data_IF_958911258129
#
_entry.id   IF_958911258129
#
_cell.length_a   1.000
_cell.length_b   1.000
_cell.length_c   1.000
_cell.angle_alpha   90.00
_cell.angle_beta   90.00
_cell.angle_gamma   90.00
#
_symmetry.space_group_name_H-M   'P 1'
#
loop_
_entity.id
_entity.type
_entity.pdbx_description
1 polymer ?
#
# COMPACT_ATOMS: atom_id res chain seq x y z
N UNK A 1 25.74 -41.17 -35.08
CA UNK A 1 26.51 -40.11 -34.33
C UNK A 1 25.86 -38.65 -34.80
N UNK A 2 24.33 -38.38 -34.34
CA UNK A 2 24.21 -38.33 -33.04
C UNK A 2 24.67 -37.73 -31.98
N UNK A 3 23.82 -37.69 -30.87
CA UNK A 3 22.92 -36.38 -31.12
C UNK A 3 23.13 -35.74 -29.66
N UNK A 4 22.23 -34.48 -29.78
CA UNK A 4 22.32 -33.63 -28.47
C UNK A 4 21.81 -32.67 -28.73
N UNK A 5 20.54 -32.90 -28.95
CA UNK A 5 19.31 -32.03 -28.89
C UNK A 5 19.29 -30.85 -27.91
N UNK A 6 19.30 -29.51 -27.61
CA UNK A 6 19.14 -28.79 -27.09
C UNK A 6 17.60 -28.22 -26.95
N UNK A 7 17.03 -29.12 -26.37
CA UNK A 7 15.42 -28.99 -26.01
C UNK A 7 14.52 -27.85 -26.70
N UNK A 8 14.12 -28.36 -27.10
CA UNK A 8 13.09 -27.42 -27.78
C UNK A 8 11.50 -27.92 -27.07
N UNK A 9 11.40 -27.17 -26.18
CA UNK A 9 10.27 -27.11 -25.33
C UNK A 9 9.51 -25.18 -24.54
N UNK A 10 9.37 -24.72 -26.22
CA UNK A 10 8.70 -23.50 -25.79
C UNK A 10 7.55 -24.55 -26.63
N UNK A 11 6.78 -24.59 -25.65
CA UNK A 11 4.75 -25.17 -26.01
C UNK A 11 3.87 -24.52 -26.26
N UNK A 12 4.16 -23.45 -27.29
CA UNK A 12 3.34 -22.41 -28.00
C UNK A 12 2.64 -22.65 -29.25
N UNK A 13 2.65 -23.58 -29.82
CA UNK A 13 2.05 -23.76 -31.38
C UNK A 13 0.84 -22.83 -31.51
N UNK A 14 1.31 -21.10 -31.51
CA UNK A 14 0.55 -20.08 -32.67
C UNK A 14 1.81 -19.76 -33.38
N UNK A 15 2.05 -19.05 -34.24
CA UNK A 15 2.74 -18.49 -35.08
C UNK A 15 3.17 -17.14 -34.91
N UNK A 16 3.56 -16.76 -33.67
CA UNK A 16 3.96 -15.53 -33.24
C UNK A 16 5.06 -14.78 -33.77
N UNK A 17 4.24 -14.53 -35.05
CA UNK A 17 5.34 -13.20 -35.88
C UNK A 17 6.16 -12.17 -35.17
N UNK A 18 7.71 -12.91 -34.73
CA UNK A 18 8.47 -11.95 -34.32
C UNK A 18 8.82 -10.55 -34.65
N UNK A 19 8.68 -10.28 -35.57
CA UNK A 19 8.99 -9.17 -36.61
C UNK A 19 8.54 -8.15 -36.00
N UNK A 20 8.10 -8.36 -34.96
CA UNK A 20 7.75 -6.29 -34.45
C UNK A 20 7.77 -6.37 -32.71
N UNK A 21 8.45 -7.25 -32.13
CA UNK A 21 8.17 -7.88 -30.89
C UNK A 21 9.82 -7.26 -30.09
N UNK A 22 10.16 -6.29 -29.06
CA UNK A 22 11.43 -6.16 -28.38
C UNK A 22 11.24 -7.14 -27.60
N UNK A 23 12.61 -7.70 -27.78
CA UNK A 23 13.12 -9.27 -27.08
C UNK A 23 13.68 -8.82 -25.46
N UNK A 24 13.17 -9.83 -24.37
CA UNK A 24 12.91 -9.57 -23.18
C UNK A 24 14.29 -8.98 -22.73
N UNK A 25 14.33 -7.92 -21.82
CA UNK A 25 15.67 -7.04 -21.45
C UNK A 25 16.27 -8.00 -20.41
N UNK A 26 16.64 -9.54 -20.70
CA UNK A 26 17.35 -9.84 -19.45
C UNK A 26 18.89 -9.91 -19.54
N UNK A 27 19.52 -8.96 -18.34
CA UNK A 27 20.68 -8.63 -18.46
C UNK A 27 21.72 -9.69 -16.98
N UNK A 28 22.27 -10.64 -17.20
CA UNK A 28 22.93 -11.39 -16.51
C UNK A 28 23.70 -10.29 -15.15
N UNK A 29 24.42 -8.94 -15.87
CA UNK A 29 25.54 -8.87 -15.38
C UNK A 29 24.19 -7.73 -14.29
N UNK A 30 22.76 -7.25 -14.73
CA UNK A 30 22.08 -6.49 -13.35
C UNK A 30 21.92 -7.42 -12.44
N UNK A 31 21.88 -8.71 -12.76
CA UNK A 31 21.36 -9.91 -11.59
C UNK A 31 22.20 -9.96 -10.40
N UNK A 32 23.91 -9.82 -11.13
CA UNK A 32 24.76 -9.99 -10.27
C UNK A 32 25.21 -8.73 -9.42
N UNK A 33 24.71 -7.91 -10.27
CA UNK A 33 25.04 -6.73 -9.33
C UNK A 33 24.24 -6.44 -7.75
N UNK A 34 22.64 -7.04 -8.08
CA UNK A 34 22.54 -6.99 -6.81
C UNK A 34 22.51 -8.12 -5.91
N UNK A 35 23.48 -9.05 -6.54
CA UNK A 35 24.40 -10.30 -5.26
C UNK A 35 25.49 -9.41 -4.94
N UNK A 36 25.92 -8.43 -5.24
CA UNK A 36 27.09 -7.71 -5.27
C UNK A 36 26.68 -6.62 -4.10
N UNK A 37 25.44 -5.88 -4.46
CA UNK A 37 24.87 -4.70 -3.19
C UNK A 37 24.31 -5.59 -2.34
N UNK A 38 23.92 -6.49 -1.86
CA UNK A 38 23.90 -7.42 -0.99
C UNK A 38 25.24 -7.94 0.03
N UNK A 39 26.28 -8.52 -0.84
CA UNK A 39 27.44 -8.85 0.05
C UNK A 39 28.27 -7.77 0.79
N UNK A 40 28.19 -6.73 -0.53
CA UNK A 40 29.23 -5.63 0.08
C UNK A 40 28.88 -4.12 -0.27
N UNK A 41 27.36 -4.03 -0.10
CA UNK A 41 26.64 -2.69 -0.11
C UNK A 41 27.11 -2.16 -1.09
N UNK A 42 26.74 -0.61 -1.40
CA UNK A 42 26.43 0.28 -2.75
C UNK A 42 27.52 0.55 -3.42
N UNK A 43 29.02 0.15 -1.86
CA UNK A 43 30.58 0.36 -2.76
C UNK A 43 30.94 -0.81 -3.86
N UNK A 44 30.19 -1.87 -3.74
CA UNK A 44 31.15 -3.05 -4.45
C UNK A 44 30.10 -3.13 -5.65
N UNK A 45 28.93 -3.09 -5.58
CA UNK A 45 28.14 -2.04 -6.41
C UNK A 45 28.42 -1.80 -7.77
N UNK A 46 28.90 -0.42 -6.83
CA UNK A 46 29.58 0.48 -8.15
C UNK A 46 30.95 0.41 -8.38
N UNK A 47 31.71 -0.40 -7.60
CA UNK A 47 33.15 -1.19 -8.26
C UNK A 47 32.74 -2.37 -9.36
N UNK A 48 31.52 -3.44 -9.05
CA UNK A 48 31.35 -4.32 -10.13
C UNK A 48 30.63 -3.84 -11.42
N UNK A 49 29.83 -2.90 -11.11
CA UNK A 49 29.69 -2.12 -12.47
C UNK A 49 30.14 -1.52 -13.47
N UNK A 50 31.21 -0.98 -12.97
CA UNK A 50 32.65 -0.33 -13.26
C UNK A 50 33.48 -1.02 -13.93
N UNK A 51 33.70 -2.34 -13.39
CA UNK A 51 33.82 -3.59 -14.65
C UNK A 51 34.23 -4.08 -15.10
N UNK A 52 32.28 -4.45 -15.66
CA UNK A 52 31.71 -4.85 -16.84
C UNK A 52 31.30 -3.17 -17.64
N UNK A 53 31.90 -2.24 -17.01
CA UNK A 53 32.01 -0.84 -18.03
C UNK A 53 29.88 -0.57 -18.50
N UNK A 54 29.30 -0.85 -17.30
CA UNK A 54 27.78 -1.14 -16.84
C UNK A 54 27.05 -0.07 -16.21
N UNK A 55 26.56 1.37 -16.84
CA UNK A 55 25.80 1.92 -15.99
C UNK A 55 25.28 1.86 -15.01
N UNK A 56 25.04 2.72 -13.88
CA UNK A 56 24.49 2.44 -12.53
C UNK A 56 22.45 2.90 -13.17
N UNK A 57 21.83 1.81 -12.42
CA UNK A 57 20.81 1.47 -12.90
C UNK A 57 19.27 1.32 -11.51
N UNK A 58 20.03 1.12 -10.51
CA UNK A 58 19.32 1.29 -9.20
C UNK A 58 19.25 2.82 -9.11
N UNK A 59 18.15 3.22 -8.53
CA UNK A 59 18.03 4.74 -7.79
C UNK A 59 18.43 4.61 -6.50
N UNK A 60 18.77 5.64 -5.72
CA UNK A 60 19.27 5.43 -4.31
C UNK A 60 17.85 5.23 -3.56
N UNK A 61 17.19 5.17 -4.06
CA UNK A 61 15.92 4.82 -3.15
C UNK A 61 16.25 3.17 -2.90
N UNK A 62 16.03 2.36 -4.49
CA UNK A 62 16.48 1.00 -4.24
C UNK A 62 17.53 0.64 -3.52
N UNK A 63 18.61 1.54 -3.72
CA UNK A 63 20.08 0.99 -3.31
C UNK A 63 19.44 0.88 -1.64
N UNK A 64 18.90 1.33 -1.13
CA UNK A 64 18.73 1.51 0.38
C UNK A 64 17.56 0.71 0.52
N UNK A 65 16.24 0.53 -0.43
CA UNK A 65 15.18 -0.89 -0.09
C UNK A 65 15.83 -1.93 -0.13
N UNK A 66 16.48 -2.76 -1.09
CA UNK A 66 16.83 -3.87 -1.32
C UNK A 66 18.19 -4.39 -0.21
N UNK A 67 18.81 -3.79 0.53
CA UNK A 67 19.36 -4.06 1.83
C UNK A 67 18.81 -4.45 3.02
N UNK A 68 17.44 -3.34 2.75
CA UNK A 68 17.02 -2.87 4.43
C UNK A 68 16.05 -4.27 4.42
N UNK A 69 15.40 -4.63 2.87
CA UNK A 69 14.39 -6.14 3.14
C UNK A 69 15.08 -7.47 2.94
N UNK A 70 16.07 -7.36 2.59
CA UNK A 70 16.64 -8.28 1.89
C UNK A 70 16.78 -9.70 3.08
N UNK A 71 15.41 -10.80 3.13
CA UNK A 71 16.01 -11.81 3.89
C UNK A 71 16.90 -12.72 3.51
N UNK A 72 18.09 -13.14 3.75
CA UNK A 72 18.94 -14.23 3.58
C UNK A 72 18.69 -15.56 4.11
N UNK A 73 18.37 -16.49 3.66
CA UNK A 73 17.96 -18.02 3.82
C UNK A 73 19.39 -18.67 4.68
N UNK A 74 18.94 -18.26 5.98
CA UNK A 74 20.08 -19.07 6.72
C UNK A 74 20.22 -20.69 6.04
N UNK A 75 21.15 -21.37 5.88
CA UNK A 75 20.77 -22.72 5.34
C UNK A 75 20.73 -23.83 6.82
N UNK A 76 19.70 -24.46 6.45
CA UNK A 76 18.67 -25.35 7.25
C UNK A 76 19.64 -25.81 8.13
N UNK A 77 19.47 -26.06 9.04
CA UNK A 77 20.62 -26.53 10.70
C UNK A 77 19.84 -28.24 10.37
N UNK A 78 21.47 -28.73 10.23
CA UNK A 78 21.23 -30.07 9.93
C UNK A 78 21.16 -30.86 11.22
N UNK A 79 19.90 -30.81 11.96
CA UNK A 79 19.29 -31.65 12.82
C UNK A 79 17.75 -32.19 12.58
N UNK A 80 17.74 -32.84 11.49
CA UNK A 80 16.66 -34.18 11.43
C UNK A 80 17.18 -35.21 10.89
N UNK A 81 17.96 -36.39 11.96
CA UNK A 81 17.95 -37.43 11.17
C UNK A 81 17.30 -38.29 10.66
N UNK A 82 16.33 -37.73 9.79
CA UNK A 82 15.07 -39.07 9.08
C UNK A 82 15.75 -40.33 9.14
N UNK A 83 15.64 -41.19 9.59
CA UNK A 83 16.49 -42.59 9.83
C UNK A 83 16.67 -43.51 8.32
N UNK A 84 16.87 -43.02 7.74
CA UNK A 84 16.88 -43.70 5.72
C UNK A 84 17.24 -45.00 5.95
N UNK A 85 16.64 -46.06 6.76
CA UNK A 85 17.15 -47.13 6.22
C UNK A 85 17.15 -48.11 4.72
N UNK A 86 18.51 -47.74 4.28
CA UNK A 86 18.94 -48.51 2.50
C UNK A 86 17.53 -48.94 1.93
N UNK A 87 17.40 -48.69 1.14
CA UNK A 87 17.39 -49.45 -0.61
C UNK A 87 18.76 -48.40 -1.74
N UNK A 88 19.18 -49.08 -2.42
CA UNK A 88 19.94 -48.94 -3.09
C UNK A 88 19.40 -48.83 -4.63
N UNK A 89 19.27 -48.23 -5.57
CA UNK A 89 19.44 -47.95 -6.56
C UNK A 89 19.47 -46.69 -7.12
N UNK A 90 20.08 -46.62 -8.66
CA UNK A 90 20.42 -45.06 -8.55
C UNK A 90 19.41 -44.07 -9.76
N UNK A 91 18.64 -43.11 -9.21
CA UNK A 91 18.45 -42.11 -10.05
C UNK A 91 18.20 -41.02 -9.24
N UNK A 92 19.50 -40.41 -9.90
CA UNK A 92 19.61 -38.77 -9.34
C UNK A 92 18.46 -37.92 -9.98
N UNK A 93 17.58 -38.15 -9.40
CA UNK A 93 16.16 -36.98 -9.38
C UNK A 93 16.52 -35.52 -10.09
N UNK A 94 16.18 -35.39 -11.23
CA UNK A 94 16.39 -34.01 -11.70
C UNK A 94 15.32 -33.13 -11.37
N UNK A 95 15.98 -32.10 -10.23
CA UNK A 95 15.18 -31.62 -9.36
C UNK A 95 14.54 -30.22 -9.93
N UNK A 96 13.34 -30.79 -10.90
CA UNK A 96 12.52 -29.78 -11.64
C UNK A 96 11.22 -30.08 -11.68
N UNK A 97 10.72 -30.16 -10.44
CA UNK A 97 9.12 -29.62 -10.10
C UNK A 97 8.85 -28.76 -10.40
N UNK A 98 8.26 -28.27 -11.55
CA UNK A 98 7.73 -26.32 -11.42
C UNK A 98 6.20 -26.89 -11.64
N UNK A 99 5.63 -27.17 -10.41
CA UNK A 99 3.79 -27.39 -10.64
C UNK A 99 3.63 -25.86 -11.63
N UNK A 100 2.56 -26.33 -12.54
CA UNK A 100 2.05 -25.50 -13.62
C UNK A 100 1.16 -24.49 -12.71
N UNK A 101 0.33 -25.01 -11.55
CA UNK A 101 -0.69 -24.89 -10.76
C UNK A 101 -0.38 -24.59 -9.41
N UNK A 102 -0.92 -23.43 -8.15
CA UNK A 102 -0.41 -23.74 -7.28
C UNK A 102 -1.29 -24.92 -6.52
N UNK A 103 0.00 -25.91 -5.75
CA UNK A 103 -0.74 -26.70 -4.97
C UNK A 103 -1.77 -26.59 -3.59
N UNK A 104 -1.97 -25.26 -3.50
CA UNK A 104 -2.98 -23.95 -2.08
C UNK A 104 -3.73 -23.55 -3.01
N UNK A 105 -4.93 -24.03 -2.60
CA UNK A 105 -6.69 -23.16 -3.20
C UNK A 105 -6.47 -21.86 -2.64
N UNK A 106 -6.97 -21.30 -3.63
CA UNK A 106 -7.79 -19.78 -3.34
C UNK A 106 -8.55 -19.59 -2.37
N UNK A 107 -8.08 -18.70 -1.53
CA UNK A 107 -9.28 -18.12 0.24
C UNK A 107 -10.63 -17.73 -0.42
N UNK A 108 -11.14 -18.41 -0.22
CA UNK A 108 -12.84 -17.89 -1.10
C UNK A 108 -12.98 -16.29 -0.19
N UNK A 109 -13.71 -15.68 -0.80
CA UNK A 109 -14.87 -14.57 -0.09
C UNK A 109 -15.88 -14.43 0.58
N UNK A 110 -15.52 -14.69 1.61
CA UNK A 110 -16.15 -15.52 2.97
C UNK A 110 -17.41 -14.66 3.29
N UNK A 111 -17.40 -13.45 3.37
CA UNK A 111 -18.45 -12.18 3.53
C UNK A 111 -19.52 -12.82 2.05
N UNK A 112 -18.99 -13.04 1.06
CA UNK A 112 -19.85 -13.34 -0.18
C UNK A 112 -19.39 -12.28 -1.24
N UNK A 113 -20.27 -12.51 -2.64
CA UNK A 113 -19.54 -11.43 -3.50
C UNK A 113 -20.90 -11.51 -4.40
N UNK A 114 -21.16 -10.42 -5.15
CA UNK A 114 -22.13 -10.40 -6.60
C UNK A 114 -21.55 -11.14 -7.64
N UNK A 115 -23.21 -11.60 -8.12
CA UNK A 115 -22.91 -11.89 -9.99
C UNK A 115 -23.95 -10.73 -10.49
N UNK A 116 -22.46 -9.88 -11.06
CA UNK A 116 -23.53 -8.62 -11.74
C UNK A 116 -22.95 -8.99 -13.45
N UNK A 117 -24.35 -9.42 -13.72
CA UNK A 117 -24.27 -9.34 -15.18
C UNK A 117 -23.81 -7.85 -16.36
N UNK A 118 -22.64 -7.34 -16.24
CA UNK A 118 -22.14 -6.25 -17.11
C UNK A 118 -23.10 -6.02 -18.80
N UNK A 119 -24.28 -5.47 -18.82
CA UNK A 119 -24.88 -5.50 -20.08
C UNK A 119 -24.60 -4.56 -20.63
N UNK A 120 -24.19 -3.22 -19.62
CA UNK A 120 -23.97 -1.99 -20.90
C UNK A 120 -22.15 -1.40 -20.89
N UNK A 121 -21.94 -0.82 -22.01
CA UNK A 121 -21.37 -0.41 -22.56
C UNK A 121 -20.22 0.43 -21.50
N UNK A 122 -19.13 0.37 -21.83
CA UNK A 122 -18.10 1.02 -20.24
C UNK A 122 -18.01 2.39 -20.54
N UNK A 123 -18.10 2.83 -19.91
CA UNK A 123 -18.10 4.40 -19.26
C UNK A 123 -16.95 5.08 -18.59
N UNK A 124 -16.32 5.92 -18.44
CA UNK A 124 -15.08 6.10 -17.94
C UNK A 124 -15.00 7.90 -17.38
N UNK A 125 -15.41 8.17 -16.75
CA UNK A 125 -15.18 9.57 -16.06
C UNK A 125 -13.94 9.82 -15.22
N UNK A 126 -13.18 11.00 -15.48
CA UNK A 126 -12.15 11.38 -14.77
C UNK A 126 -12.21 12.52 -14.12
N UNK A 127 -11.85 12.35 -12.60
CA UNK A 127 -11.96 13.17 -11.32
C UNK A 127 -9.98 13.56 -11.08
N UNK A 128 -9.89 14.71 -10.62
CA UNK A 128 -8.64 14.89 -10.67
C UNK A 128 -8.41 15.62 -9.21
N UNK A 129 -6.89 15.67 -8.72
CA UNK A 129 -6.66 16.58 -7.41
C UNK A 129 -5.39 17.30 -7.66
N UNK A 130 -5.68 18.80 -7.51
CA UNK A 130 -6.78 19.48 -7.08
C UNK A 130 -8.04 19.03 -8.18
N UNK A 131 -8.96 19.68 -7.84
CA UNK A 131 -10.49 19.10 -8.57
C UNK A 131 -10.14 20.55 -9.84
N UNK A 132 -11.19 19.93 -10.97
CA UNK A 132 -11.40 21.01 -11.83
C UNK A 132 -12.58 21.76 -11.38
N UNK A 133 -12.75 22.94 -12.22
CA UNK A 133 -13.67 23.78 -12.12
C UNK A 133 -15.01 23.22 -12.02
N UNK A 134 -16.06 23.14 -11.25
CA UNK A 134 -16.99 22.39 -10.83
C UNK A 134 -17.33 21.23 -10.86
N UNK A 135 -16.47 20.56 -10.10
CA UNK A 135 -16.02 18.92 -10.15
C UNK A 135 -15.86 18.78 -8.92
N UNK A 136 -16.76 17.50 -8.54
CA UNK A 136 -16.36 17.40 -6.47
C UNK A 136 -14.97 17.15 -6.72
N UNK A 137 -14.18 16.96 -5.40
CA UNK A 137 -13.02 16.12 -5.16
C UNK A 137 -13.13 14.72 -5.24
N UNK A 138 -11.92 13.99 -5.45
CA UNK A 138 -11.74 12.37 -5.27
C UNK A 138 -12.34 11.59 -4.07
N UNK A 139 -11.74 12.75 -3.05
CA UNK A 139 -12.44 12.00 -2.04
C UNK A 139 -13.78 11.82 -1.83
N UNK A 140 -14.72 13.42 -1.94
CA UNK A 140 -16.11 13.45 -1.94
C UNK A 140 -16.82 12.76 -2.56
N UNK A 141 -16.12 11.93 -3.91
CA UNK A 141 -17.11 11.09 -4.85
C UNK A 141 -16.36 9.78 -4.08
N UNK A 142 -15.41 9.76 -3.51
CA UNK A 142 -15.31 8.15 -3.13
C UNK A 142 -15.96 7.84 -1.41
N UNK A 143 -16.21 9.01 -0.96
CA UNK A 143 -17.08 8.85 0.30
C UNK A 143 -18.73 8.45 0.34
N UNK A 144 -18.89 9.64 -1.00
CA UNK A 144 -20.51 8.95 -1.51
C UNK A 144 -20.39 7.40 -1.99
N UNK A 145 -19.70 6.75 -2.49
CA UNK A 145 -19.77 5.78 -3.32
C UNK A 145 -19.86 4.60 -1.90
N UNK A 146 -18.69 4.72 -1.34
CA UNK A 146 -19.04 4.24 0.58
C UNK A 146 -20.33 4.09 1.18
N UNK A 147 -20.70 5.45 1.19
CA UNK A 147 -22.47 5.71 1.63
C UNK A 147 -23.39 4.99 0.84
N UNK A 148 -23.35 5.16 -0.76
CA UNK A 148 -24.24 4.56 -1.54
C UNK A 148 -24.05 3.40 -1.92
N UNK A 149 -23.12 2.30 -1.60
CA UNK A 149 -22.81 0.73 -1.77
C UNK A 149 -24.16 0.28 -0.58
N UNK A 150 -24.58 -1.33 -0.99
CA UNK A 150 -25.25 -1.88 -0.41
C UNK A 150 -25.15 -3.31 -0.50
N UNK A 151 -23.88 -3.86 -1.00
CA UNK A 151 -23.72 -5.59 -0.51
C UNK A 151 -22.04 -5.34 -0.34
N UNK A 152 -21.41 -5.17 -1.30
CA UNK A 152 -20.11 -5.23 -1.08
C UNK A 152 -19.10 -4.00 -1.79
N UNK A 153 -17.99 -3.69 -0.93
CA UNK A 153 -16.97 -3.05 -0.53
C UNK A 153 -15.62 -3.73 -1.11
N UNK A 154 -14.77 -3.29 -2.45
CA UNK A 154 -13.03 -3.82 -1.93
C UNK A 154 -12.14 -2.96 -2.21
N UNK A 155 -11.13 -2.97 -1.66
CA UNK A 155 -10.36 -1.94 -1.60
C UNK A 155 -9.15 -2.57 -2.00
N UNK A 156 -8.36 -2.04 -3.01
CA UNK A 156 -7.14 -2.43 -3.17
C UNK A 156 -5.66 -1.10 -2.92
N UNK A 157 -5.59 -0.65 -1.76
CA UNK A 157 -4.33 0.52 -1.59
C UNK A 157 -2.95 0.19 -0.86
N UNK A 158 -2.18 1.09 -1.81
CA UNK A 158 -0.61 0.89 -0.80
C UNK A 158 -0.79 1.40 0.48
N UNK A 159 -1.49 2.75 0.45
CA UNK A 159 -1.45 3.63 1.73
C UNK A 159 -3.21 3.84 1.96
N UNK A 160 -3.41 3.26 3.44
CA UNK A 160 -4.53 3.86 4.03
C UNK A 160 -4.33 4.32 5.26
N UNK A 161 -4.51 5.49 5.51
CA UNK A 161 -4.08 6.53 6.84
C UNK A 161 -4.88 7.60 6.91
N UNK A 162 -5.86 7.58 5.54
CA UNK A 162 -6.97 8.47 5.86
C UNK A 162 -7.96 7.80 6.74
N UNK A 163 -8.13 8.45 7.69
CA UNK A 163 -9.73 8.89 9.37
C UNK A 163 -10.94 9.19 8.56
N UNK A 164 -11.09 9.91 7.56
CA UNK A 164 -12.70 10.07 7.19
C UNK A 164 -13.12 8.93 6.27
N UNK A 165 -12.54 8.11 5.48
CA UNK A 165 -12.54 7.10 3.96
C UNK A 165 -12.65 6.10 5.34
N UNK A 166 -11.56 5.60 6.31
CA UNK A 166 -11.52 4.56 7.53
C UNK A 166 -13.00 4.65 7.68
N UNK A 167 -13.18 5.55 8.73
CA UNK A 167 -14.84 5.53 9.27
C UNK A 167 -15.64 5.53 8.51
N UNK A 168 -15.92 5.45 7.35
CA UNK A 168 -17.22 5.31 6.55
C UNK A 168 -17.34 4.02 5.78
N UNK A 169 -16.25 3.21 5.75
CA UNK A 169 -15.88 2.06 5.53
C UNK A 169 -16.24 1.03 6.94
N UNK A 170 -15.73 1.46 7.74
CA UNK A 170 -16.20 0.77 9.30
C UNK A 170 -18.01 0.98 9.44
N UNK A 171 -18.41 1.79 9.13
CA UNK A 171 -19.95 2.16 9.20
C UNK A 171 -20.61 1.30 8.10
N UNK A 172 -19.58 1.43 7.36
CA UNK A 172 -20.69 0.16 6.04
C UNK A 172 -20.75 -1.16 6.23
N UNK A 173 -19.86 -1.81 7.07
CA UNK A 173 -19.50 -3.08 7.45
C UNK A 173 -20.49 -3.18 8.46
N UNK A 174 -20.53 -2.54 9.57
CA UNK A 174 -21.70 -2.29 10.18
C UNK A 174 -22.69 -1.83 10.26
N UNK A 175 -23.29 -1.43 8.80
CA UNK A 175 -24.65 -1.35 8.10
C UNK A 175 -24.78 -2.66 7.30
N UNK A 176 -24.04 -3.46 7.16
CA UNK A 176 -24.42 -4.72 6.61
C UNK A 176 -23.69 -5.31 5.34
N UNK A 177 -23.24 -3.96 4.94
CA UNK A 177 -22.08 -4.38 3.08
C UNK A 177 -21.06 -5.14 3.71
N UNK A 178 -20.40 -5.80 3.00
CA UNK A 178 -19.58 -6.64 3.04
C UNK A 178 -17.81 -6.03 2.83
N UNK A 179 -17.02 -6.02 3.57
CA UNK A 179 -15.84 -5.28 3.15
C UNK A 179 -14.60 -6.24 2.96
N UNK A 180 -13.94 -6.01 1.55
CA UNK A 180 -12.40 -6.11 1.63
C UNK A 180 -11.82 -5.49 1.53
N UNK A 181 -10.42 -5.35 2.19
CA UNK A 181 -9.20 -4.51 2.13
C UNK A 181 -7.95 -5.08 1.77
N UNK A 182 -7.64 -4.79 0.39
CA UNK A 182 -5.95 -5.62 -0.04
C UNK A 182 -5.28 -4.41 0.45
N UNK A 183 -4.15 -4.60 1.23
CA UNK A 183 -2.99 -3.58 1.41
C UNK A 183 -1.97 -4.19 1.53
N UNK A 184 -0.79 -2.99 0.72
CA UNK A 184 0.25 -3.02 0.63
C UNK A 184 1.12 -3.76 2.01
N UNK A 185 1.80 -4.68 1.97
CA UNK A 185 2.36 -5.63 3.49
C UNK A 185 3.17 -4.55 3.79
N UNK A 186 4.15 -3.33 3.25
CA UNK A 186 4.78 -2.66 4.54
C UNK A 186 4.09 -1.58 4.91
N UNK A 187 3.44 -1.13 4.30
CA UNK A 187 1.98 0.12 4.82
C UNK A 187 1.05 -0.33 5.98
N UNK A 188 0.69 -1.82 6.32
CA UNK A 188 0.00 -2.45 6.79
C UNK A 188 0.09 -1.60 8.07
N UNK A 189 1.36 -1.23 8.81
CA UNK A 189 1.35 -1.22 10.21
C UNK A 189 0.82 0.39 10.40
N UNK A 190 1.11 1.49 9.67
CA UNK A 190 0.52 2.63 9.41
C UNK A 190 -0.87 2.21 9.58
N UNK A 191 -1.44 1.45 8.56
CA UNK A 191 -3.12 1.45 8.89
C UNK A 191 -3.81 1.05 10.16
N UNK A 192 -2.59 -0.05 10.52
CA UNK A 192 -2.82 -0.66 11.91
C UNK A 192 -2.78 0.78 13.29
N UNK A 193 -1.97 0.90 13.15
CA UNK A 193 -1.98 2.54 13.65
C UNK A 193 -3.02 3.79 13.98
N UNK A 194 -3.47 3.77 13.16
CA UNK A 194 -4.49 4.26 12.56
C UNK A 194 -5.85 3.97 13.24
N UNK A 195 -6.09 2.57 12.97
CA UNK A 195 -7.51 2.41 13.58
C UNK A 195 -7.18 2.51 14.95
N UNK A 196 -6.22 1.81 15.79
CA UNK A 196 -5.81 1.86 16.82
C UNK A 196 -5.92 3.36 17.75
N UNK A 197 -5.61 4.12 16.91
CA UNK A 197 -5.46 5.52 17.79
C UNK A 197 -6.99 6.20 17.04
N UNK A 198 -7.91 5.51 16.37
CA UNK A 198 -9.14 6.06 16.65
C UNK A 198 -10.50 4.57 17.19
N UNK A 199 -9.63 3.82 18.11
CA UNK A 199 -10.22 2.65 19.09
C UNK A 199 -11.25 1.62 18.18
N UNK A 200 -11.00 1.97 16.96
CA UNK A 200 -11.39 0.35 16.12
C UNK A 200 -10.66 -0.55 15.79
N UNK A 201 -11.14 -1.65 16.87
CA UNK A 201 -10.37 -3.10 17.04
C UNK A 201 -11.26 -3.48 15.78
N UNK A 202 -10.36 -3.66 14.50
CA UNK A 202 -10.81 -4.65 13.52
C UNK A 202 -11.19 -5.57 13.30
N UNK A 203 -10.61 -6.72 14.63
CA UNK A 203 -10.88 -8.49 14.99
C UNK A 203 -12.25 -8.10 14.87
N UNK A 204 -12.63 -7.33 15.71
CA UNK A 204 -14.47 -7.13 15.85
C UNK A 204 -15.73 -7.07 14.82
N UNK A 205 -14.80 -6.33 13.75
CA UNK A 205 -15.85 -5.97 12.40
C UNK A 205 -15.67 -7.32 11.44
N UNK A 206 -17.52 -8.17 11.96
CA UNK A 206 -17.10 -9.15 11.37
C UNK A 206 -17.62 -9.25 9.90
N UNK A 207 -18.10 -8.29 9.53
CA UNK A 207 -18.15 -7.90 7.81
C UNK A 207 -17.38 -7.13 7.28
N UNK A 208 -15.72 -7.13 7.66
CA UNK A 208 -14.73 -6.56 7.24
C UNK A 208 -13.48 -7.53 7.32
N UNK A 209 -12.40 -7.93 6.02
CA UNK A 209 -11.45 -8.66 5.89
C UNK A 209 -10.34 -7.40 5.36
N UNK A 210 -9.31 -7.63 6.14
CA UNK A 210 -7.81 -6.99 5.84
C UNK A 210 -7.01 -7.93 5.97
N UNK A 211 -6.70 -8.01 4.64
CA UNK A 211 -5.21 -8.78 4.23
C UNK A 211 -3.96 -7.94 3.94
N UNK A 212 -3.27 -8.47 3.89
CA UNK A 212 -2.26 -7.87 2.91
C UNK A 212 -1.16 -8.82 1.62
N UNK A 213 -0.61 -8.17 0.73
CA UNK A 213 -0.66 -8.45 -0.48
C UNK A 213 0.94 -8.11 -0.43
N UNK A 214 2.06 -8.89 -1.16
CA UNK A 214 3.34 -8.48 -1.67
C UNK A 214 3.02 -8.54 -3.11
N UNK A 215 4.20 -7.65 -3.50
CA UNK A 215 4.92 -7.42 -4.98
C UNK A 215 5.66 -8.72 -4.70
N UNK A 216 6.26 -9.04 -6.34
CA UNK A 216 6.88 -10.24 -6.87
C UNK A 216 8.01 -10.17 -6.15
N UNK A 217 8.58 -11.71 -5.10
CA UNK A 217 9.93 -11.95 -4.87
C UNK A 217 11.12 -12.13 -5.80
N UNK A 218 11.90 -11.38 -5.57
CA UNK A 218 13.40 -11.35 -6.00
C UNK A 218 13.96 -12.29 -5.14
N UNK A 219 14.46 -13.41 -5.77
CA UNK A 219 15.61 -14.54 -5.52
C UNK A 219 17.24 -14.01 -6.42
N UNK A 220 17.99 -13.88 -5.63
CA UNK A 220 19.46 -13.83 -6.04
C UNK A 220 20.30 -14.91 -5.73
N UNK A 221 21.34 -15.59 -6.49
CA UNK A 221 22.34 -15.90 -6.49
C UNK A 221 22.90 -16.99 -4.99
N UNK A 222 22.96 -15.89 -3.90
CA UNK A 222 23.41 -15.81 -2.71
C UNK A 222 22.13 -16.66 -2.13
N UNK A 223 21.15 -16.64 -2.47
CA UNK A 223 19.76 -17.15 -1.72
C UNK A 223 19.85 -16.08 -0.84
N UNK A 224 19.92 -15.10 -1.19
CA UNK A 224 18.93 -13.95 -0.42
C UNK A 224 18.03 -13.49 -1.15
N UNK A 225 16.87 -13.06 -0.03
CA UNK A 225 15.71 -13.35 -1.24
C UNK A 225 15.20 -12.17 -0.36
N UNK A 226 13.99 -10.85 -1.67
CA UNK A 226 12.98 -9.94 -0.92
C UNK A 226 12.18 -10.14 -1.76
N UNK A 227 10.92 -8.58 -1.98
CA UNK A 227 9.62 -9.04 -2.27
C UNK A 227 9.37 -7.47 -2.92
N UNK A 228 8.75 -7.33 -3.43
CA UNK A 228 8.63 -5.47 -4.34
C UNK A 228 7.64 -4.87 -3.70
N UNK A 229 6.78 -3.98 -3.57
CA UNK A 229 5.45 -3.27 -3.21
C UNK A 229 4.16 -3.71 -3.73
N UNK A 230 2.98 -3.87 -3.45
CA UNK A 230 1.65 -3.66 -4.01
C UNK A 230 1.24 -2.06 -4.25
N UNK A 231 1.86 -1.87 -5.89
CA UNK A 231 1.51 -0.03 -5.96
C UNK A 231 -0.20 -0.14 -6.74
N UNK A 232 -0.63 -1.40 -6.45
CA UNK A 232 -2.21 -1.27 -7.31
C UNK A 232 -3.28 -0.10 -6.24
N UNK A 233 -3.71 0.58 -6.86
CA UNK A 233 -5.02 1.53 -6.25
C UNK A 233 -6.04 1.29 -7.00
N UNK A 234 -7.28 0.59 -6.28
CA UNK A 234 -8.47 0.88 -7.36
C UNK A 234 -9.41 0.08 -6.37
N UNK A 235 -10.48 0.90 -6.29
CA UNK A 235 -11.66 0.37 -5.48
C UNK A 235 -13.00 -0.42 -6.27
N UNK A 236 -13.60 -1.21 -5.49
CA UNK A 236 -15.23 -2.07 -6.47
C UNK A 236 -16.28 -1.65 -5.30
N UNK A 237 -17.37 -1.23 -5.74
CA UNK A 237 -18.36 -1.22 -5.60
C UNK A 237 -19.67 -1.52 -5.57
N UNK A 238 -20.30 -2.67 -4.98
CA UNK A 238 -21.10 -3.54 -5.78
C UNK A 238 -21.35 -4.63 -6.77
N UNK A 239 -20.01 -4.49 -7.35
CA UNK A 239 -19.51 -4.83 -8.35
C UNK A 239 -19.84 -4.01 -10.12
N UNK A 240 -20.29 -2.90 -9.21
CA UNK A 240 -20.72 -2.34 -10.60
C UNK A 240 -20.25 -0.74 -10.89
N UNK A 241 -19.39 -0.24 -9.93
CA UNK A 241 -18.82 0.60 -10.14
C UNK A 241 -17.17 0.46 -10.11
N UNK A 242 -16.00 0.44 -10.64
CA UNK A 242 -14.52 0.66 -10.32
C UNK A 242 -14.15 2.18 -10.25
N UNK A 243 -13.32 2.21 -9.01
CA UNK A 243 -12.22 3.47 -9.12
C UNK A 243 -10.87 3.29 -9.19
N UNK A 244 -10.06 3.59 -10.20
CA UNK A 244 -8.70 3.30 -10.29
C UNK A 244 -7.89 4.65 -10.83
N UNK A 245 -6.42 4.76 -10.04
CA UNK A 245 -5.72 5.62 -10.92
C UNK A 245 -4.67 6.08 -9.62
N UNK A 246 -4.02 7.00 -8.86
CA UNK A 246 -3.01 7.49 -8.75
C UNK A 246 -3.58 8.03 -6.56
N UNK A 247 -4.55 8.36 -6.43
CA UNK A 247 -4.89 9.01 -5.43
C UNK A 247 -4.82 7.61 -4.50
N UNK A 248 -3.89 8.08 -3.23
CA UNK A 248 -4.00 6.79 -1.67
C UNK A 248 -4.52 7.60 -0.69
N UNK A 249 -5.11 6.77 0.18
CA UNK A 249 -5.78 7.49 0.70
C UNK A 249 -4.79 7.92 2.23
N UNK A 250 -4.32 8.65 2.32
CA UNK A 250 -3.38 9.37 2.89
C UNK A 250 -3.91 11.06 2.62
N UNK A 251 -3.28 11.79 4.10
CA UNK A 251 -3.29 13.41 3.92
C UNK A 251 -2.57 14.33 2.96
N UNK A 252 -1.46 13.73 2.53
CA UNK A 252 -0.67 13.94 1.36
C UNK A 252 -1.12 14.13 -0.06
N UNK A 253 -2.23 12.80 -0.58
CA UNK A 253 -2.45 13.34 -1.42
C UNK A 253 -3.92 14.35 -1.54
N UNK A 254 -4.61 14.44 -0.37
CA UNK A 254 -5.36 15.42 0.36
C UNK A 254 -4.79 16.94 0.17
N UNK A 255 -3.57 16.96 0.25
CA UNK A 255 -2.50 18.64 0.74
C UNK A 255 -1.64 18.93 -0.46
N UNK A 256 -0.89 17.80 -0.40
CA UNK A 256 0.35 18.22 -1.63
C UNK A 256 0.96 17.46 -2.49
N UNK A 257 0.05 16.29 -2.86
CA UNK A 257 0.25 15.52 -4.14
C UNK A 257 -0.79 15.65 -5.02
N UNK A 258 -0.27 15.54 -6.30
CA UNK A 258 -1.33 15.98 -7.89
C UNK A 258 -1.98 14.35 -7.93
N UNK A 259 -3.28 14.00 -8.34
CA UNK A 259 -3.44 12.65 -8.55
C UNK A 259 -4.25 13.08 -9.30
N UNK A 260 -5.15 12.05 -9.68
CA UNK A 260 -6.18 11.60 -11.15
C UNK A 260 -6.56 10.18 -10.88
N UNK A 261 -7.83 10.04 -10.85
CA UNK A 261 -8.78 8.66 -10.94
C UNK A 261 -9.83 8.73 -11.96
N UNK A 262 -9.56 7.58 -12.26
CA UNK A 262 -10.84 7.21 -13.62
C UNK A 262 -12.10 6.64 -12.32
N UNK A 263 -13.61 7.00 -12.50
CA UNK A 263 -13.83 6.35 -12.43
C UNK A 263 -14.87 5.57 -13.48
N UNK A 264 -15.34 4.09 -13.89
CA UNK A 264 -15.23 3.14 -14.43
C UNK A 264 -16.67 2.64 -14.57
N UNK A 265 -17.69 2.21 -14.98
CA UNK A 265 -18.83 1.96 -15.60
C UNK A 265 -19.16 0.81 -16.39
N UNK A 266 -19.56 -0.30 -16.52
CA UNK A 266 -20.38 -1.31 -17.52
C UNK A 266 -19.09 -1.97 -17.30
N UNK A 267 -18.89 -2.77 -19.07
CA UNK A 267 -18.45 -4.21 -18.78
C UNK A 267 -16.70 -4.21 -18.53
N UNK A 268 -16.37 -3.22 -18.24
CA UNK A 268 -14.88 -3.13 -18.00
C UNK A 268 -14.08 -3.26 -16.37
N UNK A 269 -15.04 -3.19 -15.77
CA UNK A 269 -15.24 -3.40 -14.24
C UNK A 269 -15.36 -4.92 -13.92
N UNK A 270 -15.80 -5.58 -14.54
CA UNK A 270 -15.07 -7.28 -14.91
C UNK A 270 -13.50 -7.70 -14.73
N UNK A 271 -12.94 -7.07 -15.13
CA UNK A 271 -11.64 -7.03 -14.77
C UNK A 271 -11.22 -6.35 -13.81
N UNK A 272 -11.62 -5.69 -13.16
CA UNK A 272 -11.65 -5.30 -11.74
C UNK A 272 -11.73 -6.56 -10.88
N UNK A 273 -12.91 -7.21 -11.31
CA UNK A 273 -13.14 -7.92 -10.25
C UNK A 273 -12.26 -9.27 -9.98
N UNK A 274 -11.91 -9.63 -11.82
CA UNK A 274 -10.58 -10.70 -12.06
C UNK A 274 -9.48 -10.27 -11.29
N UNK A 275 -9.13 -9.34 -10.89
CA UNK A 275 -8.12 -8.69 -10.67
C UNK A 275 -8.08 -8.34 -9.12
N UNK A 276 -9.05 -8.14 -8.31
CA UNK A 276 -9.60 -8.20 -7.45
C UNK A 276 -9.27 -9.94 -6.40
N UNK A 277 -10.28 -10.26 -7.72
CA UNK A 277 -10.02 -11.97 -6.97
C UNK A 277 -8.12 -12.25 -6.76
N UNK A 278 -7.66 -12.13 -8.10
CA UNK A 278 -6.27 -12.49 -8.14
C UNK A 278 -5.20 -12.08 -6.92
N UNK A 279 -5.84 -10.82 -6.72
CA UNK A 279 -4.95 -10.15 -6.08
C UNK A 279 -5.47 -10.68 -4.35
N UNK A 280 -6.45 -11.36 -4.16
CA UNK A 280 -7.15 -11.90 -2.72
C UNK A 280 -6.72 -13.30 -2.89
N UNK A 281 -5.80 -14.12 -3.48
CA UNK A 281 -5.76 -15.42 -3.76
C UNK A 281 -4.14 -15.04 -3.47
N UNK A 282 -3.41 -14.16 -3.80
CA UNK A 282 -2.03 -13.99 -3.31
C UNK A 282 -2.31 -13.38 -1.66
N UNK A 283 -3.28 -13.00 -1.60
CA UNK A 283 -3.06 -11.68 0.21
C UNK A 283 -2.74 -12.75 1.05
N UNK A 284 -2.04 -12.43 2.03
CA UNK A 284 -1.81 -13.36 3.32
C UNK A 284 -2.85 -12.25 4.61
N UNK A 285 -3.37 -13.05 5.41
CA UNK A 285 -3.95 -12.82 6.92
C UNK A 285 -2.89 -12.41 7.43
N UNK A 286 -2.58 -10.88 7.92
CA UNK A 286 -1.98 -10.17 8.95
C UNK A 286 -1.50 -11.06 10.71
N UNK A 287 -0.76 -11.53 10.79
CA UNK A 287 -0.28 -12.21 12.47
C UNK A 287 -0.96 -10.92 13.44
N UNK A 288 -0.86 -9.86 13.26
CA UNK A 288 -1.56 -8.74 14.11
C UNK A 288 -3.15 -9.02 14.30
N UNK A 289 -3.53 -9.74 12.63
CA UNK A 289 -5.04 -9.82 12.83
C UNK A 289 -5.88 -11.26 12.81
N UNK A 290 -5.24 -12.21 12.89
CA UNK A 290 -5.36 -13.53 13.21
C UNK A 290 -5.89 -13.68 14.04
N UNK A 291 -6.95 -14.57 14.65
CA UNK A 291 -7.57 -14.74 16.00
C UNK A 291 -6.72 -15.67 16.82
N UNK A 292 -6.54 -15.09 18.28
CA UNK A 292 -5.75 -16.18 19.02
C UNK A 292 -6.38 -17.09 19.59
N UNK A 293 -6.07 -18.48 19.06
CA UNK A 293 -6.55 -19.58 19.20
C UNK A 293 -5.55 -19.99 20.68
N UNK A 294 -5.92 -19.64 21.54
CA UNK A 294 -5.21 -20.18 22.91
C UNK A 294 -5.58 -22.13 22.87
N UNK A 295 -4.25 -22.95 22.94
CA UNK A 295 -4.38 -24.26 22.96
C UNK A 295 -4.92 -25.00 24.47
N UNK A 296 -6.47 -24.66 24.62
CA UNK A 296 -6.66 -25.27 26.01
C UNK A 296 -8.40 -24.98 25.65
N UNK A 297 -8.90 -26.04 25.59
CA UNK A 297 -10.17 -26.29 24.87
C UNK A 297 -11.28 -26.70 26.31
N UNK A 298 -12.20 -26.09 26.25
CA UNK A 298 -13.65 -26.35 27.14
C UNK A 298 -14.78 -25.43 26.68
N UNK A 299 -15.94 -26.11 26.32
CA UNK A 299 -17.23 -25.74 25.62
C UNK A 299 -17.92 -24.92 26.61
N UNK A 300 -18.50 -23.66 26.00
CA UNK A 300 -19.25 -22.71 26.54
C UNK A 300 -20.48 -21.90 26.13
N UNK A 301 -21.26 -22.54 26.24
CA UNK A 301 -22.94 -22.19 25.40
C UNK A 301 -22.70 -20.81 24.73
N UNK A 302 -23.64 -20.73 23.93
CA UNK A 302 -23.79 -19.55 22.71
C UNK A 302 -25.53 -18.59 23.58
N UNK A 303 -24.70 -17.71 23.96
CA UNK A 303 -25.48 -16.61 24.42
C UNK A 303 -25.83 -15.40 23.48
N UNK A 304 -26.77 -14.82 23.08
CA UNK A 304 -26.87 -14.06 21.91
C UNK A 304 -27.11 -12.62 23.59
N UNK A 305 -26.81 -11.62 22.38
CA UNK A 305 -26.93 -10.78 23.27
C UNK A 305 -26.55 -9.41 22.14
N UNK A 306 -27.24 -8.38 22.02
CA UNK A 306 -28.22 -7.48 21.55
C UNK A 306 -27.26 -5.95 21.43
N UNK A 307 -26.09 -5.85 22.38
CA UNK A 307 -25.69 -4.73 23.01
C UNK A 307 -24.44 -4.10 22.24
N UNK A 308 -23.61 -5.41 21.30
CA UNK A 308 -22.32 -5.22 21.22
C UNK A 308 -22.21 -3.80 20.11
N UNK A 309 -23.32 -3.04 19.93
CA UNK A 309 -23.27 -1.70 18.74
C UNK A 309 -22.39 -0.48 19.66
N UNK A 310 -22.54 -0.64 20.74
CA UNK A 310 -22.35 0.83 22.14
C UNK A 310 -20.59 0.56 22.17
N UNK A 311 -19.84 -0.31 21.20
CA UNK A 311 -18.20 -0.74 21.83
C UNK A 311 -17.81 -0.48 20.06
N UNK A 312 -17.92 -0.20 19.08
CA UNK A 312 -17.29 0.32 18.00
C UNK A 312 -17.20 1.49 17.51
N UNK A 313 -18.00 2.14 18.41
CA UNK A 313 -18.00 3.92 17.88
C UNK A 313 -17.83 4.90 19.13
N UNK A 314 -17.02 5.17 19.82
CA UNK A 314 -17.69 6.21 21.16
C UNK A 314 -17.86 7.43 20.35
N UNK A 315 -18.98 8.17 20.34
CA UNK A 315 -18.84 9.57 20.10
C UNK A 315 -18.39 10.56 20.85
N UNK A 316 -16.83 10.91 20.08
CA UNK A 316 -15.93 11.79 20.87
C UNK A 316 -16.46 12.98 20.28
N UNK A 317 -17.66 13.91 21.76
CA UNK A 317 -17.76 14.98 21.69
C UNK A 317 -16.99 16.24 21.79
N UNK A 318 -16.29 16.46 21.14
CA UNK A 318 -14.90 17.25 20.77
C UNK A 318 -15.34 19.07 20.62
N UNK A 319 -16.90 19.19 20.96
CA UNK A 319 -17.22 20.69 20.91
C UNK A 319 -17.32 21.47 21.62
N UNK A 320 -17.05 21.27 23.50
CA UNK A 320 -17.15 21.70 24.14
C UNK A 320 -15.64 22.95 24.77
N UNK A 321 -14.49 22.31 24.98
CA UNK A 321 -13.41 22.36 25.03
C UNK A 321 -12.65 23.79 24.29
N UNK A 322 -12.79 24.14 23.30
CA UNK A 322 -12.74 25.42 22.02
C UNK A 322 -13.70 26.69 22.76
N UNK A 323 -14.54 26.10 23.83
CA UNK A 323 -15.96 27.33 23.81
C UNK A 323 -15.13 27.27 25.44
N UNK A 324 -15.01 26.23 25.73
CA UNK A 324 -14.40 26.75 27.57
C UNK A 324 -13.10 27.82 27.40
N UNK A 325 -11.93 26.90 26.77
CA UNK A 325 -10.79 27.75 26.86
C UNK A 325 -10.76 29.42 26.63
N UNK A 326 -11.57 29.68 25.66
CA UNK A 326 -11.93 31.22 25.10
C UNK A 326 -12.93 31.73 25.87
N UNK A 327 -13.69 31.27 26.86
CA UNK A 327 -13.56 32.38 28.05
C UNK A 327 -12.58 32.59 29.15
N UNK A 328 -11.83 31.17 29.60
CA UNK A 328 -10.80 31.27 30.41
C UNK A 328 -10.18 32.72 30.26
N UNK A 329 -10.00 33.17 28.77
CA UNK A 329 -9.12 34.42 28.64
C UNK A 329 -9.77 35.90 28.42
N UNK A 330 -11.36 35.92 28.96
CA UNK A 330 -12.23 36.77 29.35
C UNK A 330 -12.01 36.94 31.01
N UNK A 331 -12.48 36.10 31.87
CA UNK A 331 -12.37 36.16 32.98
C UNK A 331 -10.91 36.63 34.40
N UNK A 332 -9.96 37.26 33.50
CA UNK A 332 -9.09 37.51 34.61
C UNK A 332 -8.85 39.19 33.67
N UNK A 333 -8.99 39.72 34.55
CA UNK A 333 -9.15 41.43 34.00
C UNK A 333 -8.05 42.04 34.71
N UNK A 334 -7.36 42.68 33.87
CA UNK A 334 -6.72 43.94 34.63
C UNK A 334 -6.05 44.48 35.95
N UNK A 335 -5.27 44.90 36.39
CA UNK A 335 -4.50 45.26 36.98
C UNK A 335 -3.49 46.32 36.22
N UNK A 336 -3.27 47.31 35.78
CA UNK A 336 -2.07 48.55 34.97
C UNK A 336 -2.35 49.68 35.68
N UNK A 337 -1.17 49.77 36.65
CA UNK A 337 -1.12 50.93 37.06
C UNK A 337 -0.27 51.81 36.77
N UNK A 338 -0.31 52.99 36.29
CA UNK A 338 0.80 53.91 34.93
C UNK A 338 1.96 54.28 36.01
N UNK A 339 3.43 53.85 35.08
CA UNK A 339 4.68 54.55 35.48
C UNK A 339 4.87 55.67 34.37
N UNK A 340 5.54 57.15 34.71
CA UNK A 340 5.56 58.17 34.35
C UNK A 340 6.98 57.94 33.20
N UNK A 341 6.97 58.63 32.07
CA UNK A 341 8.17 59.01 31.41
C UNK A 341 8.65 60.16 31.79
N UNK A 342 10.24 60.62 32.24
CA UNK A 342 10.43 61.57 32.06
C UNK A 342 11.19 61.94 30.38
N UNK A 343 11.44 63.63 30.22
CA UNK A 343 11.52 64.22 29.15
C UNK A 343 13.19 64.20 29.59
N UNK A 344 13.97 64.93 28.31
CA UNK A 344 15.10 65.93 28.52
C UNK A 344 16.31 65.11 27.79
N UNK A 345 17.44 65.39 27.08
CA UNK A 345 17.58 66.33 25.97
C UNK A 345 18.64 66.34 25.04
N UNK A 346 18.85 67.14 23.80
CA UNK A 346 19.77 67.67 23.22
C UNK A 346 20.37 66.19 22.32
N UNK A 347 20.92 66.87 21.43
CA UNK A 347 21.78 67.58 20.40
C UNK A 347 22.61 67.82 19.27
N UNK A 348 21.90 67.92 17.80
CA UNK A 348 22.85 68.46 16.81
C UNK A 348 24.45 67.78 16.82
N UNK A 349 25.26 67.67 15.74
CA UNK A 349 25.51 68.71 14.70
C UNK A 349 25.85 67.87 13.29
N UNK A 350 25.34 68.13 12.34
CA UNK A 350 26.61 68.77 11.24
C UNK A 350 27.92 68.73 11.32
N UNK A 351 28.54 68.48 9.86
CA UNK A 351 28.11 68.47 8.19
C UNK A 351 29.12 67.79 7.80
N UNK A 352 29.72 67.81 6.28
CA UNK A 352 29.18 68.41 4.94
C UNK A 352 29.78 67.89 3.69
N UNK A 353 28.68 67.90 2.75
CA UNK A 353 28.55 67.92 1.32
C UNK A 353 29.90 67.29 0.51
N UNK A 354 29.55 67.15 -0.74
CA UNK A 354 30.37 66.85 -1.69
C UNK A 354 29.92 66.53 -3.32
N UNK A 355 29.26 67.30 -3.86
CA UNK A 355 29.20 67.26 -5.57
C UNK A 355 30.22 67.19 -6.50
N UNK A 356 30.96 67.16 -7.44
CA UNK A 356 30.46 67.03 -8.82
C UNK A 356 31.28 66.77 -10.13
N UNK A 357 31.52 66.23 -11.35
CA UNK A 357 30.29 66.30 -12.25
C UNK A 357 30.24 64.84 -13.32
N UNK A 358 29.23 65.87 -14.12
CA UNK A 358 29.01 64.97 -15.40
C UNK A 358 30.41 64.43 -16.72
N UNK A 359 30.67 63.54 -17.27
CA UNK A 359 31.04 64.22 -18.57
C UNK A 359 30.25 62.80 -19.83
N UNK A 360 29.75 63.16 -20.94
CA UNK A 360 29.48 62.72 -22.08
C UNK A 360 30.57 62.41 -23.16
N UNK A 361 30.44 61.35 -23.23
CA UNK A 361 30.84 61.24 -25.09
C UNK A 361 30.02 60.13 -25.69
#
# INVERSE_FOLDING_TARGET
>A
MDSSDYSFLSSLRGDFKTDGYIQPHYKEVYRLAIDHLLSGGPGTYREFLRGERVGTFLSEEELAFIPTHAELLKPPSQTEEINAKNDTEGQSSSGTYWPLHSDVDAPDLDLGWPDVRHKNQTNIDLLFHPPRLNNPTIKEVIRKQIQDAKQVIAVVMDKFTDVDIFKEIVEASLRGVAVYVLLDHFNLKSFLTMAENQDVRIKLLRNMRVRTVKGQDYLCQSGAKFHGAMEQRFLLFDCCTAFYGSYSFAWSFEKIHLSMVQMITGHLVKSYDEEFRTLYARSTVPAQLTPSTSPDGLQGAAVGDRRILSLVIDPITHAEDVRALRKQRHSRGERRTPLRSPLVSASEQRTRSGRTPEQRT
#
